data_IF_468536933358
#
_entry.id   IF_468536933358
#
_cell.length_a   1.000
_cell.length_b   1.000
_cell.length_c   1.000
_cell.angle_alpha   90.00
_cell.angle_beta   90.00
_cell.angle_gamma   90.00
#
_symmetry.space_group_name_H-M   'P 1'
#
loop_
_entity.id
_entity.type
_entity.pdbx_description
1 polymer ?
#
# COMPACT_ATOMS: atom_id res chain seq x y z
N UNK A 1 29.25 5.26 13.68
CA UNK A 1 27.80 5.86 12.75
C UNK A 1 26.90 5.15 12.23
N UNK A 2 27.29 3.98 11.25
CA UNK A 2 26.37 3.09 10.61
C UNK A 2 25.58 2.06 11.97
N UNK A 3 26.16 1.69 12.90
CA UNK A 3 24.97 0.98 13.51
C UNK A 3 23.90 1.95 13.78
N UNK A 4 24.28 3.41 14.17
CA UNK A 4 23.02 4.47 15.07
C UNK A 4 22.03 4.50 13.73
N UNK A 5 22.90 4.57 12.55
CA UNK A 5 21.62 4.61 11.02
C UNK A 5 21.16 3.53 11.40
N UNK A 6 21.58 2.33 11.36
CA UNK A 6 21.17 0.75 11.56
C UNK A 6 19.98 0.64 12.17
N UNK A 7 19.76 1.22 13.30
CA UNK A 7 19.11 1.01 14.31
C UNK A 7 17.85 2.44 14.21
N UNK A 8 18.53 3.60 13.46
CA UNK A 8 17.02 4.58 13.26
C UNK A 8 16.19 3.89 11.99
N UNK A 9 17.06 3.14 11.38
CA UNK A 9 16.12 2.35 9.68
C UNK A 9 15.10 1.36 9.93
N UNK A 10 15.95 0.50 11.52
CA UNK A 10 14.85 -0.45 11.90
C UNK A 10 13.72 0.41 12.77
N UNK A 11 13.75 1.60 13.41
CA UNK A 11 12.98 1.95 14.48
C UNK A 11 11.77 2.99 13.56
N UNK A 12 11.72 3.17 12.68
CA UNK A 12 11.34 3.77 11.48
C UNK A 12 9.90 2.77 10.68
N UNK A 13 10.65 2.02 10.50
CA UNK A 13 9.86 0.66 9.67
C UNK A 13 9.16 0.29 10.80
N UNK A 14 9.80 -0.18 12.23
CA UNK A 14 9.02 -1.02 13.19
C UNK A 14 7.61 0.47 13.09
N UNK A 15 7.87 1.72 13.27
CA UNK A 15 6.99 2.98 14.00
C UNK A 15 5.85 2.67 12.62
N UNK A 16 6.45 2.36 11.32
CA UNK A 16 5.35 2.51 10.56
C UNK A 16 4.24 1.86 10.49
N UNK A 17 4.88 0.23 10.80
CA UNK A 17 4.12 -0.96 10.57
C UNK A 17 2.66 -1.00 12.03
N UNK A 18 3.63 -0.07 12.79
CA UNK A 18 2.63 -0.16 14.28
C UNK A 18 1.56 1.45 13.95
N UNK A 19 1.84 1.90 13.59
CA UNK A 19 0.85 3.36 13.11
C UNK A 19 -0.10 2.35 11.82
N UNK A 20 0.07 1.98 11.12
CA UNK A 20 -0.47 1.57 10.21
C UNK A 20 -1.61 0.14 11.00
N UNK A 21 -1.01 -0.44 12.03
CA UNK A 21 -2.10 -1.60 12.97
C UNK A 21 -2.77 -0.78 13.83
N UNK A 22 -2.06 0.62 13.94
CA UNK A 22 -2.94 1.29 15.58
C UNK A 22 -4.16 1.97 14.85
N UNK A 23 -4.11 2.46 13.52
CA UNK A 23 -5.06 3.24 12.59
C UNK A 23 -6.18 2.34 12.17
N UNK A 24 -5.82 0.89 11.77
CA UNK A 24 -6.93 0.03 11.53
C UNK A 24 -7.66 -0.41 13.03
N UNK A 25 -7.25 -0.58 13.76
CA UNK A 25 -7.93 -0.71 15.07
C UNK A 25 -8.85 0.20 15.39
N UNK A 26 -8.50 1.17 15.24
CA UNK A 26 -9.57 2.75 15.39
C UNK A 26 -11.05 2.92 14.88
N UNK A 27 -10.38 1.97 13.81
CA UNK A 27 -11.71 2.51 12.02
C UNK A 27 -13.10 1.90 12.92
N UNK A 28 -14.45 2.76 12.62
CA UNK A 28 -15.62 1.98 12.65
C UNK A 28 -16.01 1.22 11.55
N UNK A 29 -16.02 0.17 11.65
CA UNK A 29 -16.34 -0.56 10.60
C UNK A 29 -17.80 -0.77 9.79
N UNK A 30 -18.48 0.02 10.35
CA UNK A 30 -19.87 0.17 9.55
C UNK A 30 -20.04 1.28 8.16
N UNK A 31 -18.99 2.28 8.71
CA UNK A 31 -19.28 3.43 7.61
C UNK A 31 -18.25 2.80 6.40
N UNK A 32 -16.75 2.08 7.03
CA UNK A 32 -15.83 1.85 6.06
C UNK A 32 -16.56 0.66 5.03
N UNK A 33 -16.92 -0.37 5.32
CA UNK A 33 -18.43 -1.15 4.54
C UNK A 33 -19.47 -0.56 3.90
N UNK A 34 -20.01 0.34 4.33
CA UNK A 34 -20.88 1.78 3.50
C UNK A 34 -20.30 2.10 2.36
N UNK A 35 -19.07 2.03 2.45
CA UNK A 35 -18.34 2.98 1.12
C UNK A 35 -17.28 1.99 0.95
N UNK A 36 -17.19 0.81 0.33
CA UNK A 36 -16.07 -0.24 0.03
C UNK A 36 -16.16 -0.06 -1.08
N UNK A 37 -17.24 0.02 -1.97
CA UNK A 37 -16.86 -0.17 -3.88
C UNK A 37 -16.16 1.62 -4.27
N UNK A 38 -16.51 2.56 -3.29
CA UNK A 38 -15.92 3.83 -3.71
C UNK A 38 -14.60 3.90 -3.20
N UNK A 39 -14.07 3.34 -2.13
CA UNK A 39 -12.66 3.15 -1.25
C UNK A 39 -12.20 2.22 -2.55
N UNK A 40 -12.58 1.21 -2.87
CA UNK A 40 -11.83 0.40 -3.85
C UNK A 40 -11.68 0.58 -5.30
N UNK A 41 -12.45 1.26 -5.29
CA UNK A 41 -12.63 1.94 -6.65
C UNK A 41 -11.36 3.24 -6.72
N UNK A 42 -11.23 4.27 -5.87
CA UNK A 42 -10.36 5.19 -5.49
C UNK A 42 -8.98 4.75 -5.62
N UNK A 43 -9.02 4.03 -4.69
CA UNK A 43 -7.67 3.23 -4.57
C UNK A 43 -6.63 2.51 -6.02
N UNK A 44 -7.85 1.79 -6.24
CA UNK A 44 -7.23 0.94 -7.82
C UNK A 44 -6.91 2.21 -8.49
N UNK A 45 -8.09 2.51 -8.85
CA UNK A 45 -7.56 3.69 -10.06
C UNK A 45 -7.04 4.73 -9.64
N UNK A 46 -6.95 5.55 -8.45
CA UNK A 46 -6.21 6.39 -8.50
C UNK A 46 -4.56 6.56 -8.31
N UNK A 47 -4.32 5.33 -7.84
CA UNK A 47 -2.84 4.59 -7.35
C UNK A 47 -2.23 4.48 -9.05
N UNK A 48 -3.06 3.49 -9.98
CA UNK A 48 -2.98 2.88 -10.94
C UNK A 48 -2.38 4.37 -11.91
N UNK A 49 -2.91 5.06 -12.09
CA UNK A 49 -2.71 6.45 -12.56
C UNK A 49 -1.96 6.91 -12.38
N UNK A 50 -1.73 7.44 -10.74
CA UNK A 50 -0.33 8.66 -10.03
C UNK A 50 0.29 7.08 -10.65
N UNK A 51 0.60 6.22 -10.46
CA UNK A 51 1.87 5.58 -10.98
C UNK A 51 2.31 5.80 -12.07
N UNK A 52 1.31 5.96 -13.30
CA UNK A 52 1.63 6.11 -14.72
C UNK A 52 2.30 7.47 -14.72
N UNK A 53 1.58 8.31 -14.15
CA UNK A 53 1.50 9.84 -14.50
C UNK A 53 2.70 10.30 -13.77
N UNK A 54 3.49 9.72 -13.10
CA UNK A 54 4.42 10.26 -12.18
C UNK A 54 5.50 9.59 -12.55
N UNK A 55 5.60 8.32 -13.17
CA UNK A 55 6.45 7.65 -13.75
C UNK A 55 6.90 8.11 -15.34
N UNK A 56 6.11 8.55 -16.00
CA UNK A 56 6.14 9.34 -17.31
C UNK A 56 6.70 10.59 -17.18
N UNK A 57 6.55 11.24 -16.04
CA UNK A 57 6.70 12.20 -16.10
C UNK A 57 8.36 12.26 -15.31
N UNK A 58 8.50 11.43 -14.97
CA UNK A 58 9.89 11.26 -14.20
C UNK A 58 11.22 10.77 -15.40
N UNK A 59 10.18 9.87 -16.57
CA UNK A 59 11.01 9.51 -17.87
C UNK A 59 11.21 10.73 -18.43
N UNK A 60 10.58 11.87 -18.53
CA UNK A 60 10.62 12.49 -19.61
C UNK A 60 11.40 13.65 -18.87
N UNK A 61 11.77 14.17 -17.29
CA UNK A 61 12.26 14.32 -16.86
C UNK A 61 13.63 14.00 -16.88
N UNK A 62 14.05 12.85 -17.13
CA UNK A 62 15.60 12.18 -18.07
C UNK A 62 15.68 12.24 -19.28
N UNK A 63 15.03 12.64 -19.89
CA UNK A 63 15.03 12.68 -21.13
C UNK A 63 15.47 14.00 -21.54
N UNK A 64 14.76 15.17 -20.75
CA UNK A 64 15.38 16.07 -20.48
C UNK A 64 16.36 17.13 -20.30
N UNK A 65 17.16 16.51 -19.32
CA UNK A 65 18.19 16.43 -18.58
C UNK A 65 18.04 17.30 -17.69
N UNK A 66 16.76 17.46 -17.15
CA UNK A 66 16.90 17.69 -15.57
C UNK A 66 16.56 16.52 -14.51
N UNK A 67 16.84 15.32 -14.65
CA UNK A 67 17.33 14.23 -13.91
C UNK A 67 18.01 13.38 -14.50
N UNK A 68 18.43 12.43 -13.23
CA UNK A 68 19.08 11.73 -14.09
C UNK A 68 18.32 10.05 -15.32
N UNK A 69 19.13 10.46 -15.91
CA UNK A 69 18.37 9.18 -17.28
C UNK A 69 18.52 7.68 -16.53
N UNK A 70 16.82 7.37 -16.22
CA UNK A 70 16.73 6.15 -15.89
C UNK A 70 15.77 5.04 -16.90
N UNK A 71 15.59 4.06 -16.95
CA UNK A 71 15.21 3.22 -18.09
C UNK A 71 13.33 3.18 -17.48
N UNK A 72 12.94 3.26 -18.41
CA UNK A 72 11.23 3.69 -18.50
C UNK A 72 10.66 2.55 -17.45
N UNK A 73 11.28 0.93 -17.37
CA UNK A 73 10.30 0.45 -16.40
C UNK A 73 11.11 0.80 -14.86
N UNK A 74 12.44 1.50 -14.61
CA UNK A 74 12.50 1.95 -13.43
C UNK A 74 11.81 2.85 -13.25
N UNK A 75 11.90 4.44 -13.80
CA UNK A 75 10.67 5.14 -13.59
C UNK A 75 9.05 4.94 -13.72
N UNK A 76 8.46 3.60 -14.22
CA UNK A 76 7.58 3.17 -13.89
C UNK A 76 7.83 2.57 -12.10
N UNK A 77 8.87 1.94 -11.73
CA UNK A 77 8.71 1.24 -10.25
C UNK A 77 8.55 2.43 -9.35
N UNK A 78 9.23 3.64 -9.48
CA UNK A 78 9.85 4.42 -9.02
C UNK A 78 7.90 5.37 -8.63
N UNK A 79 7.37 5.54 -9.86
CA UNK A 79 6.02 6.25 -9.59
C UNK A 79 5.23 5.08 -9.13
N UNK A 80 5.45 3.97 -8.89
CA UNK A 80 4.82 2.73 -8.25
C UNK A 80 4.71 2.74 -6.85
N UNK A 81 5.74 3.39 -6.10
CA UNK A 81 6.07 3.59 -4.85
C UNK A 81 5.87 4.81 -4.32
N UNK A 82 5.87 5.82 -4.88
CA UNK A 82 5.59 7.29 -4.83
C UNK A 82 3.92 7.07 -4.72
N UNK A 83 3.41 6.41 -5.82
CA UNK A 83 1.97 6.75 -5.41
C UNK A 83 0.94 6.37 -4.38
N UNK A 84 1.42 5.32 -3.20
CA UNK A 84 0.97 4.96 -1.86
C UNK A 84 1.02 6.47 -1.01
N UNK A 85 0.01 6.51 -0.88
CA UNK A 85 -0.35 7.88 0.23
C UNK A 85 -0.72 7.55 1.75
N UNK A 86 -0.35 8.38 2.36
CA UNK A 86 -0.16 8.54 4.29
C UNK A 86 -1.02 9.67 4.56
N UNK A 87 -2.44 8.77 4.69
CA UNK A 87 -3.09 9.92 5.21
C UNK A 87 -2.94 10.81 7.06
N UNK A 88 -2.21 9.91 7.48
CA UNK A 88 -1.95 10.11 8.82
C UNK A 88 -2.19 11.78 9.58
N UNK A 89 -1.44 12.50 8.52
CA UNK A 89 -1.77 14.22 8.70
C UNK A 89 -3.39 14.88 8.42
N UNK A 90 -3.77 14.25 7.70
CA UNK A 90 -5.30 14.40 6.86
C UNK A 90 -6.54 13.85 8.32
N UNK A 91 -5.78 12.90 8.69
CA UNK A 91 -6.92 12.01 9.30
C UNK A 91 -6.78 12.82 10.67
N UNK A 92 -5.38 13.45 11.18
CA UNK A 92 -5.74 13.89 12.66
C UNK A 92 -5.90 14.99 12.38
N UNK A 93 -6.46 15.90 11.40
CA UNK A 93 -6.78 17.69 11.01
C UNK A 93 -8.19 16.82 10.87
N UNK A 94 -8.99 15.83 10.30
CA UNK A 94 -10.43 15.54 10.95
C UNK A 94 -10.84 15.24 11.55
N UNK A 95 -9.78 14.55 12.87
CA UNK A 95 -10.63 14.39 13.97
C UNK A 95 -10.79 15.54 14.24
N UNK A 96 -9.87 16.42 14.60
CA UNK A 96 -9.87 17.84 15.27
C UNK A 96 -11.05 18.72 14.46
N UNK A 97 -10.95 18.29 13.55
CA UNK A 97 -12.20 19.13 13.11
C UNK A 97 -13.59 18.66 13.28
N UNK A 98 -13.54 17.56 13.59
CA UNK A 98 -15.14 16.89 14.20
C UNK A 98 -15.81 15.92 12.75
N UNK A 99 -14.76 15.72 11.64
CA UNK A 99 -15.37 15.23 10.17
C UNK A 99 -15.89 14.34 10.46
N UNK A 100 -17.20 13.78 9.18
CA UNK A 100 -17.60 12.86 9.12
C UNK A 100 -17.13 11.82 8.84
N UNK A 101 -17.66 10.76 9.60
CA UNK A 101 -16.82 8.94 9.70
C UNK A 101 -16.99 8.23 8.67
N UNK A 102 -17.93 8.74 7.77
CA UNK A 102 -17.60 8.46 6.33
C UNK A 102 -16.54 8.78 5.36
N UNK A 103 -15.86 10.01 5.56
CA UNK A 103 -14.95 10.57 4.83
C UNK A 103 -13.88 9.81 5.57
N UNK A 104 -13.81 9.96 7.04
CA UNK A 104 -12.60 9.18 7.11
C UNK A 104 -11.79 8.17 7.34
N UNK A 105 -13.23 6.82 6.94
CA UNK A 105 -13.04 5.90 6.56
C UNK A 105 -13.03 5.69 5.42
N UNK A 106 -13.62 6.79 4.19
CA UNK A 106 -12.98 6.81 2.70
C UNK A 106 -11.64 7.15 2.74
N UNK A 107 -11.01 7.57 3.32
CA UNK A 107 -9.67 7.96 3.29
C UNK A 107 -8.27 7.36 3.76
N UNK A 108 -9.10 6.57 5.12
CA UNK A 108 -8.68 5.78 5.46
C UNK A 108 -8.18 4.53 4.97
N UNK A 109 -9.30 3.92 4.62
CA UNK A 109 -9.48 3.40 3.45
C UNK A 109 -8.59 3.09 1.81
N UNK A 110 -8.76 4.18 1.35
CA UNK A 110 -8.13 4.63 0.28
C UNK A 110 -6.38 4.55 0.36
N UNK A 111 -6.28 5.08 1.67
CA UNK A 111 -4.47 4.81 1.74
C UNK A 111 -4.40 3.14 2.07
N UNK A 112 -4.80 2.79 2.96
CA UNK A 112 -4.49 1.29 3.13
C UNK A 112 -4.51 0.56 2.01
N UNK A 113 -5.73 0.41 1.40
CA UNK A 113 -5.56 -0.30 -0.36
C UNK A 113 -4.67 0.06 -1.73
N UNK A 114 -3.90 1.53 -1.38
CA UNK A 114 -3.52 1.93 -2.04
C UNK A 114 -1.70 1.50 -1.92
N UNK A 115 -1.21 1.58 -0.61
CA UNK A 115 -0.17 0.82 -0.04
C UNK A 115 -0.19 -0.80 -0.95
N UNK A 116 -0.97 -1.62 -1.13
CA UNK A 116 -0.94 -2.51 -1.25
C UNK A 116 -0.99 -2.98 -3.30
N UNK A 117 -1.85 -1.74 -3.44
CA UNK A 117 -2.03 -1.64 -4.69
C UNK A 117 0.21 -1.15 -5.44
N UNK A 118 0.36 0.25 -4.39
CA UNK A 118 2.06 0.17 -4.89
C UNK A 118 2.67 -1.09 -5.34
N UNK A 119 2.70 -1.68 -4.06
CA UNK A 119 3.56 -2.71 -3.78
C UNK A 119 3.62 -3.71 -4.83
N UNK A 120 2.27 -4.18 -5.44
CA UNK A 120 2.12 -5.04 -5.99
C UNK A 120 2.40 -4.42 -7.23
N UNK A 121 2.36 -3.60 -8.13
CA UNK A 121 2.36 -2.56 -9.14
C UNK A 121 4.18 -2.95 -9.21
N UNK A 122 5.00 -2.55 -8.11
CA UNK A 122 6.04 -2.19 -7.84
C UNK A 122 6.27 -4.08 -8.53
N UNK A 123 6.36 -4.78 -7.65
CA UNK A 123 6.83 -6.18 -8.18
C UNK A 123 6.27 -6.62 -9.30
N UNK A 124 5.39 -6.40 -9.89
CA UNK A 124 4.87 -6.93 -11.02
C UNK A 124 6.27 -6.33 -12.06
N UNK A 125 6.41 -5.35 -12.22
CA UNK A 125 6.97 -4.52 -13.08
C UNK A 125 9.09 -5.08 -12.80
N UNK A 126 8.73 -5.10 -11.48
CA UNK A 126 10.26 -5.71 -11.08
C UNK A 126 10.52 -7.23 -11.78
N UNK A 127 9.66 -8.11 -11.57
CA UNK A 127 9.41 -8.99 -12.50
C UNK A 127 9.78 -9.23 -13.97
N UNK A 128 8.31 -8.05 -14.77
CA UNK A 128 8.94 -8.05 -15.71
C UNK A 128 10.43 -7.80 -16.47
N UNK A 129 11.01 -6.58 -15.80
CA UNK A 129 12.11 -6.29 -15.96
C UNK A 129 12.90 -7.64 -15.97
N UNK A 130 13.42 -8.18 -14.76
CA UNK A 130 13.82 -9.57 -14.73
C UNK A 130 13.55 -10.66 -15.64
N UNK A 131 12.60 -10.81 -16.01
CA UNK A 131 11.91 -11.80 -17.30
C UNK A 131 11.80 -10.89 -18.43
N UNK A 132 12.52 -9.68 -18.84
CA UNK A 132 12.24 -9.14 -20.26
C UNK A 132 12.69 -9.48 -21.09
N UNK A 133 14.08 -10.83 -20.97
CA UNK A 133 14.14 -12.00 -22.21
C UNK A 133 13.25 -13.20 -22.65
N UNK A 134 12.60 -12.87 -21.79
CA UNK A 134 11.74 -14.48 -21.89
C UNK A 134 10.10 -14.44 -22.74
N UNK A 135 10.16 -13.12 -23.31
CA UNK A 135 9.17 -13.07 -24.39
C UNK A 135 7.55 -13.02 -23.34
N UNK A 136 7.37 -12.91 -22.13
CA UNK A 136 6.22 -12.63 -21.62
C UNK A 136 4.81 -12.15 -22.02
N UNK A 137 3.85 -12.66 -22.33
CA UNK A 137 2.77 -12.36 -23.05
C UNK A 137 2.26 -10.92 -21.51
N UNK A 138 1.48 -9.90 -22.29
CA UNK A 138 0.62 -9.11 -21.45
C UNK A 138 -0.17 -9.84 -20.31
N UNK A 139 -0.80 -10.77 -20.74
CA UNK A 139 -1.64 -11.82 -20.14
C UNK A 139 -1.18 -12.31 -18.66
N UNK A 140 0.03 -12.76 -18.78
CA UNK A 140 1.42 -13.32 -18.01
C UNK A 140 1.43 -12.28 -17.16
N UNK A 141 1.27 -10.97 -17.26
CA UNK A 141 1.97 -10.01 -16.27
C UNK A 141 0.57 -9.52 -15.75
N UNK A 142 -0.86 -9.48 -15.81
CA UNK A 142 -1.77 -9.59 -15.54
C UNK A 142 -2.25 -10.25 -13.92
N UNK A 143 -1.75 -11.54 -14.69
CA UNK A 143 -2.14 -12.82 -14.08
C UNK A 143 -0.90 -12.88 -12.50
N UNK A 144 0.38 -12.05 -12.80
CA UNK A 144 1.22 -11.96 -11.67
C UNK A 144 0.71 -10.99 -10.55
N UNK A 145 0.24 -9.71 -11.30
CA UNK A 145 -0.33 -8.63 -10.94
C UNK A 145 -1.37 -9.38 -9.56
N UNK A 146 -2.32 -10.29 -10.03
CA UNK A 146 -3.68 -10.39 -9.91
C UNK A 146 -2.72 -11.18 -8.27
N UNK A 147 -2.30 -12.16 -8.68
CA UNK A 147 -1.26 -13.31 -7.78
C UNK A 147 -0.79 -12.35 -6.61
N UNK A 148 0.16 -11.40 -6.78
CA UNK A 148 0.39 -10.49 -5.82
C UNK A 148 0.11 -9.59 -4.76
N UNK A 149 -0.99 -9.07 -5.77
CA UNK A 149 -2.24 -8.89 -5.29
C UNK A 149 -3.08 -9.38 -4.15
N UNK A 150 -3.37 -10.24 -4.08
CA UNK A 150 -4.49 -11.26 -3.73
C UNK A 150 -3.72 -11.80 -2.55
N UNK A 151 -2.37 -12.53 -2.94
CA UNK A 151 -1.76 -13.18 -2.32
C UNK A 151 -1.27 -12.48 -1.09
N UNK A 152 -1.14 -11.31 -1.29
CA UNK A 152 -0.49 -10.52 -0.28
C UNK A 152 -1.67 -10.27 0.69
N UNK A 153 -2.77 -9.32 0.43
CA UNK A 153 -3.69 -9.58 0.56
C UNK A 153 -4.43 -10.57 1.52
N UNK A 154 -4.57 -11.72 1.20
CA UNK A 154 -4.94 -13.24 1.94
C UNK A 154 -4.22 -13.20 3.21
N UNK A 155 -2.49 -13.46 2.82
CA UNK A 155 -1.56 -13.96 3.93
C UNK A 155 -1.72 -12.67 5.05
N UNK A 156 -2.23 -11.45 4.36
CA UNK A 156 -2.43 -10.28 5.79
C UNK A 156 -4.22 -10.64 6.82
N UNK A 157 -4.94 -11.16 6.07
CA UNK A 157 -6.36 -11.48 6.81
C UNK A 157 -6.11 -12.70 7.06
N UNK A 158 -4.97 -13.89 6.88
CA UNK A 158 -4.56 -15.18 7.52
C UNK A 158 -3.98 -14.84 8.85
N UNK A 159 -3.19 -14.20 8.52
CA UNK A 159 -2.48 -14.02 9.81
C UNK A 159 -3.16 -13.08 11.07
N UNK A 160 -3.90 -11.92 10.67
CA UNK A 160 -5.05 -11.76 11.27
C UNK A 160 -6.58 -12.34 12.14
N UNK A 161 -6.52 -13.60 11.09
CA UNK A 161 -7.52 -14.56 11.75
C UNK A 161 -6.56 -15.17 12.63
N UNK A 162 -5.35 -16.28 12.61
CA UNK A 162 -4.94 -16.78 13.36
C UNK A 162 -4.40 -16.08 14.60
N UNK A 163 -4.47 -14.75 15.03
CA UNK A 163 -3.98 -14.02 15.95
C UNK A 163 -5.39 -13.76 16.93
N UNK A 164 -6.36 -13.62 15.98
CA UNK A 164 -8.23 -13.33 16.62
C UNK A 164 -8.34 -15.02 17.22
N UNK A 165 -7.77 -15.87 16.34
CA UNK A 165 -8.13 -17.43 17.65
C UNK A 165 -7.33 -17.61 18.29
N UNK A 166 -6.05 -17.22 18.68
CA UNK A 166 -5.02 -17.80 19.63
C UNK A 166 -5.46 -16.51 20.63
N UNK A 167 -5.89 -15.44 20.45
CA UNK A 167 -6.37 -14.29 21.63
C UNK A 167 -7.77 -15.04 22.01
N UNK A 168 -8.29 -15.28 21.34
CA UNK A 168 -10.02 -15.87 22.19
C UNK A 168 -9.70 -17.44 22.59
N UNK A 169 -9.24 -18.04 22.26
CA UNK A 169 -9.06 -19.27 22.93
C UNK A 169 -7.66 -18.90 24.03
N UNK A 170 -6.71 -17.83 24.15
CA UNK A 170 -6.41 -17.51 25.86
C UNK A 170 -6.95 -17.03 26.78
N UNK A 171 -8.29 -15.92 26.34
CA UNK A 171 -9.29 -15.37 26.91
C UNK A 171 -9.97 -16.75 27.46
N UNK A 172 -10.66 -17.36 26.78
CA UNK A 172 -11.28 -18.65 27.59
C UNK A 172 -10.63 -19.87 28.70
N UNK A 173 -9.24 -19.37 27.83
CA UNK A 173 -8.59 -20.23 29.68
C UNK A 173 -8.47 -19.57 30.47
N UNK A 174 -8.56 -18.37 30.68
CA UNK A 174 -7.94 -17.60 31.71
C UNK A 174 -9.62 -17.18 32.25
N UNK A 175 -10.99 -17.55 31.98
CA UNK A 175 -11.99 -17.43 32.19
C UNK A 175 -12.30 -19.03 33.11
N UNK A 176 -11.99 -19.82 33.16
CA UNK A 176 -11.98 -21.30 33.84
C UNK A 176 -11.14 -21.12 35.01
#
# INVERSE_FOLDING_TARGET
>A
MFWFLFLKRIAKVVSLTLSSTQSGFSLSPKPFFSNFGAIVTFSIFGTFVASIVTGILVYIGGVIYIMYKLPFLECLMFGALISATDPVTVLSIFQELGTDVNLYALVFGESVLNDAMAISLYRTISLVRSNASSGQNFFMIIVRFIETFFGSMSAGVGVGFISALISFNAMAVILK
#
